data_IF_789702451507
#
_entry.id   IF_789702451507
#
_cell.length_a   1.000
_cell.length_b   1.000
_cell.length_c   1.000
_cell.angle_alpha   90.00
_cell.angle_beta   90.00
_cell.angle_gamma   90.00
#
_symmetry.space_group_name_H-M   'P 1'
#
loop_
_entity.id
_entity.type
_entity.pdbx_description
1 polymer ?
#
# COMPACT_ATOMS: atom_id res chain seq x y z
N UNK A 1 -17.52 -1.73 0.17
CA UNK A 1 -15.86 -2.24 -0.03
C UNK A 1 -14.79 -1.25 0.12
N UNK A 2 -14.35 -1.51 1.43
CA UNK A 2 -13.31 -0.74 2.40
C UNK A 2 -11.80 -0.89 1.94
N UNK A 3 -10.90 0.28 1.67
CA UNK A 3 -9.88 -0.25 0.98
C UNK A 3 -8.94 -0.79 2.49
N UNK A 4 -8.44 -1.49 2.43
CA UNK A 4 -7.19 -2.13 3.64
C UNK A 4 -5.91 -2.24 2.85
N UNK A 5 -4.78 -1.39 4.10
CA UNK A 5 -3.32 -1.46 3.51
C UNK A 5 -2.76 -2.47 4.20
N UNK A 6 -1.73 -2.80 4.20
CA UNK A 6 -0.91 -3.70 4.38
C UNK A 6 0.86 -4.11 4.50
N UNK A 7 1.57 -3.46 5.49
CA UNK A 7 2.78 -3.38 4.68
C UNK A 7 3.47 -4.93 5.02
N UNK A 8 4.47 -5.40 3.66
CA UNK A 8 5.17 -6.51 3.17
C UNK A 8 6.50 -6.30 3.16
N UNK A 9 7.06 -7.17 3.42
CA UNK A 9 8.49 -7.21 2.57
C UNK A 9 8.93 -7.62 1.33
N UNK A 10 9.76 -7.32 0.63
CA UNK A 10 10.24 -7.80 -1.05
C UNK A 10 9.86 -8.99 -1.24
N UNK A 11 10.48 -10.40 0.46
CA UNK A 11 10.04 -10.95 0.04
C UNK A 11 8.60 -11.86 0.08
N UNK A 12 7.34 -11.04 0.28
CA UNK A 12 6.15 -11.60 0.54
C UNK A 12 5.68 -11.85 1.83
N UNK A 13 6.44 -11.92 2.88
CA UNK A 13 5.50 -11.85 4.12
C UNK A 13 5.25 -10.22 4.74
N UNK A 14 4.18 -10.25 5.65
CA UNK A 14 3.10 -9.43 6.04
C UNK A 14 4.69 -8.97 6.85
N UNK A 15 3.97 -7.70 7.48
CA UNK A 15 4.73 -6.86 8.24
C UNK A 15 3.59 -6.31 9.50
N UNK A 16 3.94 -6.80 10.71
CA UNK A 16 3.28 -5.89 11.31
C UNK A 16 3.51 -4.92 12.20
N UNK A 17 3.52 -3.92 11.16
CA UNK A 17 3.87 -2.66 11.55
C UNK A 17 2.65 -1.47 11.48
N UNK A 18 2.81 -0.71 12.48
CA UNK A 18 1.89 0.65 12.06
C UNK A 18 1.78 0.86 10.82
N UNK A 19 0.53 1.71 10.47
CA UNK A 19 0.43 2.33 9.33
C UNK A 19 0.94 4.13 9.83
N UNK A 20 1.73 5.03 9.03
CA UNK A 20 2.12 6.10 9.38
C UNK A 20 0.29 7.44 9.47
N UNK A 21 -0.55 6.85 9.26
CA UNK A 21 -1.23 7.80 8.56
C UNK A 21 -3.14 6.49 8.69
N UNK A 22 -4.02 7.71 8.85
CA UNK A 22 -5.42 6.91 8.57
C UNK A 22 -5.58 6.41 7.37
N UNK A 23 -5.73 4.97 7.11
CA UNK A 23 -6.27 4.91 5.53
C UNK A 23 -7.41 4.98 5.48
N UNK A 24 -7.23 5.60 4.10
CA UNK A 24 -9.01 6.17 3.31
C UNK A 24 -9.48 4.90 2.57
N UNK A 25 -10.68 5.03 3.15
CA UNK A 25 -11.85 3.89 2.91
C UNK A 25 -11.67 3.40 1.56
N UNK A 26 -11.92 4.79 0.32
CA UNK A 26 -11.72 4.29 -0.74
C UNK A 26 -10.19 3.59 -1.64
N UNK A 27 -10.51 2.92 -2.01
CA UNK A 27 -9.42 2.32 -2.95
C UNK A 27 -8.31 3.51 -3.58
N UNK A 28 -8.84 4.33 -4.58
CA UNK A 28 -7.87 4.70 -5.39
C UNK A 28 -7.51 6.21 -4.36
N UNK A 29 -8.08 6.60 -3.29
CA UNK A 29 -7.61 7.47 -2.84
C UNK A 29 -6.74 7.02 -1.24
N UNK A 30 -6.81 5.60 -1.24
CA UNK A 30 -5.89 4.70 -0.31
C UNK A 30 -4.04 4.39 -1.02
N UNK A 31 -4.85 4.16 -2.18
CA UNK A 31 -3.45 4.47 -3.28
C UNK A 31 -3.08 5.78 -3.42
N UNK A 32 -3.19 6.81 -4.12
CA UNK A 32 -3.25 7.79 -3.77
C UNK A 32 -2.40 8.27 -2.29
N UNK A 33 -2.54 8.04 -1.52
CA UNK A 33 -1.70 8.46 -0.03
C UNK A 33 -0.89 7.41 0.28
N UNK A 34 -0.84 6.21 -0.14
CA UNK A 34 0.12 5.04 0.07
C UNK A 34 1.75 5.73 -1.08
N UNK A 35 1.21 6.56 -2.20
CA UNK A 35 1.93 7.20 -3.46
C UNK A 35 2.58 8.06 -2.95
N UNK A 36 2.07 9.16 -2.08
CA UNK A 36 2.08 10.59 -1.43
C UNK A 36 3.17 9.87 -0.08
N UNK A 37 3.18 9.02 0.50
CA UNK A 37 3.85 8.59 1.33
C UNK A 37 5.14 8.02 1.23
N UNK A 38 5.20 7.11 0.12
CA UNK A 38 5.83 6.57 -0.25
C UNK A 38 7.14 7.18 -1.27
N UNK A 39 6.66 8.09 -2.40
CA UNK A 39 7.41 8.70 -2.80
C UNK A 39 7.78 8.18 -4.20
N UNK A 40 6.65 6.97 -4.38
CA UNK A 40 6.74 6.35 -5.63
C UNK A 40 5.80 5.43 -6.35
N UNK A 41 5.98 5.38 -7.81
CA UNK A 41 4.50 4.71 -8.23
C UNK A 41 4.35 3.56 -7.86
N UNK A 42 3.14 2.60 -8.07
CA UNK A 42 2.75 2.00 -7.41
C UNK A 42 3.43 0.69 -9.08
N UNK A 43 3.87 -0.52 -8.52
CA UNK A 43 4.69 -1.40 -9.45
C UNK A 43 3.54 -2.44 -10.21
N UNK A 44 2.28 -2.42 -9.18
CA UNK A 44 1.36 -3.09 -9.44
C UNK A 44 0.27 -2.35 -9.38
N UNK A 45 -1.13 -2.42 -10.16
CA UNK A 45 -2.25 -1.50 -10.01
C UNK A 45 -3.60 -2.49 -10.42
N UNK A 46 -4.48 -2.83 -10.34
CA UNK A 46 -5.79 -3.04 -10.69
C UNK A 46 -6.28 -2.76 -10.19
N UNK A 47 -7.85 -3.26 -10.34
CA UNK A 47 -9.21 -2.13 -9.69
C UNK A 47 -9.61 -2.77 -8.33
N UNK A 48 -9.06 -3.08 -7.92
CA UNK A 48 -8.97 -4.44 -6.38
C UNK A 48 -7.71 -4.47 -6.02
N UNK A 49 -6.10 -4.40 -6.45
CA UNK A 49 -5.10 -4.10 -5.56
C UNK A 49 -3.99 -3.02 -6.17
N UNK A 50 -2.96 -2.57 -5.78
CA UNK A 50 -2.18 -2.42 -5.47
C UNK A 50 -0.97 -2.48 -4.74
N UNK A 51 0.08 -2.35 -5.59
CA UNK A 51 1.52 -2.55 -4.65
C UNK A 51 2.55 -1.26 -4.57
N UNK A 52 2.76 -0.75 -3.98
CA UNK A 52 3.24 0.50 -3.67
C UNK A 52 4.69 0.21 -3.06
N UNK A 53 5.98 0.45 -3.51
CA UNK A 53 7.24 0.03 -3.17
C UNK A 53 7.80 1.27 -2.17
N UNK A 54 8.21 1.28 -1.19
CA UNK A 54 8.43 2.00 0.06
C UNK A 54 10.11 2.40 -0.10
N UNK A 55 10.88 1.29 0.02
CA UNK A 55 12.16 1.21 0.02
C UNK A 55 12.50 -0.53 -0.23
N UNK A 56 13.83 -0.44 -0.69
CA UNK A 56 14.55 -1.77 -0.78
C UNK A 56 13.66 -2.78 -0.14
N UNK A 57 13.44 -2.73 0.66
CA UNK A 57 12.91 -4.16 1.72
C UNK A 57 11.37 -3.94 1.62
N UNK A 58 10.81 -3.19 1.20
CA UNK A 58 9.17 -2.67 2.07
C UNK A 58 8.04 -2.46 0.87
N UNK A 59 7.27 -2.74 0.68
CA UNK A 59 6.30 -2.47 0.39
C UNK A 59 4.75 -2.29 0.83
N UNK A 60 3.87 -1.42 0.41
CA UNK A 60 2.95 -1.58 0.95
C UNK A 60 1.97 -1.99 -0.25
N UNK A 61 0.85 -2.77 0.30
CA UNK A 61 -0.45 -3.11 -0.59
C UNK A 61 -1.39 -2.89 0.05
N UNK A 62 -2.36 -2.43 -1.05
CA UNK A 62 -3.57 -1.71 -0.91
C UNK A 62 -4.50 -2.33 -1.66
N UNK A 63 -5.45 -3.01 -0.50
CA UNK A 63 -6.74 -4.35 -1.23
C UNK A 63 -8.03 -3.62 -1.02
N UNK A 64 -8.77 -3.47 -2.57
CA UNK A 64 -10.55 -2.90 -1.67
C UNK A 64 -11.63 -4.05 -1.00
#
# INVERSE_FOLDING_TARGET
MTASIQWYSNAGAQVNKPLPFQPQANFYRAVAQCVAFAGNEPTYMRSVMAIIPVDANRRLVVTA
#
